data_IF_449783343683
#
_entry.id   IF_449783343683
#
_cell.length_a   1.000
_cell.length_b   1.000
_cell.length_c   1.000
_cell.angle_alpha   90.00
_cell.angle_beta   90.00
_cell.angle_gamma   90.00
#
_symmetry.space_group_name_H-M   'P 1'
#
loop_
_entity.id
_entity.type
_entity.pdbx_description
1 polymer ?
#
# COMPACT_ATOMS: atom_id res chain seq x y z
N UNK A 1 28.20 -18.80 -2.38
CA UNK A 1 27.67 -17.30 -2.59
C UNK A 1 27.48 -16.16 -1.80
N UNK A 2 27.57 -14.95 -1.77
CA UNK A 2 27.49 -13.89 -0.71
C UNK A 2 26.40 -13.71 -0.08
N UNK A 3 27.07 -13.14 1.29
CA UNK A 3 25.66 -13.45 2.43
C UNK A 3 24.73 -12.24 1.54
N UNK A 4 25.31 -10.59 1.55
CA UNK A 4 24.49 -9.56 0.71
C UNK A 4 23.61 -10.21 -0.50
N UNK A 5 24.41 -10.80 -1.77
CA UNK A 5 23.77 -11.48 -2.08
C UNK A 5 22.46 -12.33 -2.18
N UNK A 6 22.45 -13.01 -0.94
CA UNK A 6 21.67 -13.81 -1.05
C UNK A 6 20.15 -12.92 -0.01
N UNK A 7 20.62 -11.87 0.99
CA UNK A 7 19.70 -10.91 1.32
C UNK A 7 19.00 -10.46 0.08
N UNK A 8 19.31 -9.71 -0.87
CA UNK A 8 18.98 -9.15 -1.69
C UNK A 8 18.21 -10.01 -2.63
N UNK A 9 18.32 -11.22 -2.37
CA UNK A 9 17.98 -12.71 -3.63
C UNK A 9 16.52 -12.51 -2.78
N UNK A 10 16.41 -12.83 -1.70
CA UNK A 10 15.46 -13.23 -0.66
C UNK A 10 14.62 -11.61 -0.86
N UNK A 11 15.19 -10.32 -0.70
CA UNK A 11 14.14 -9.19 -0.98
C UNK A 11 13.29 -9.12 -1.98
N UNK A 12 14.37 -9.36 -2.92
CA UNK A 12 13.86 -9.68 -4.68
C UNK A 12 12.51 -10.47 -4.72
N UNK A 13 12.44 -11.61 -3.81
CA UNK A 13 11.36 -12.79 -4.14
C UNK A 13 10.12 -11.35 -3.38
N UNK A 14 10.09 -11.46 -1.97
CA UNK A 14 9.02 -10.54 -1.80
C UNK A 14 8.67 -9.24 -2.35
N UNK A 15 9.77 -8.39 -3.10
CA UNK A 15 9.15 -7.62 -4.13
C UNK A 15 7.98 -8.07 -4.92
N UNK A 16 8.67 -9.54 -5.75
CA UNK A 16 7.77 -10.01 -6.95
C UNK A 16 6.54 -10.44 -6.08
N UNK A 17 6.42 -11.08 -5.00
CA UNK A 17 5.05 -11.30 -4.30
C UNK A 17 4.33 -10.12 -3.96
N UNK A 18 4.57 -8.95 -4.13
CA UNK A 18 4.20 -7.98 -3.51
C UNK A 18 3.36 -7.51 -4.85
N UNK A 19 4.06 -7.41 -5.89
CA UNK A 19 4.00 -7.06 -7.37
C UNK A 19 2.66 -7.86 -8.14
N UNK A 20 2.95 -9.29 -7.51
CA UNK A 20 1.55 -10.57 -7.63
C UNK A 20 0.17 -9.63 -7.22
N UNK A 21 0.47 -9.34 -5.29
CA UNK A 21 -0.53 -8.52 -4.70
C UNK A 21 -1.20 -7.16 -5.25
N UNK A 22 -0.51 -6.37 -6.20
CA UNK A 22 -0.67 -5.28 -6.39
C UNK A 22 -1.45 -5.43 -7.52
N UNK A 23 -1.14 -6.58 -8.74
CA UNK A 23 -1.86 -6.89 -9.42
C UNK A 23 -3.36 -7.41 -9.43
N UNK A 24 -3.32 -8.28 -8.13
CA UNK A 24 -4.65 -8.71 -7.19
C UNK A 24 -5.74 -7.46 -6.93
N UNK A 25 -4.86 -6.37 -6.45
CA UNK A 25 -5.23 -5.05 -6.21
C UNK A 25 -5.73 -4.40 -7.19
N UNK A 26 -5.08 -4.61 -8.03
CA UNK A 26 -5.63 -3.65 -9.48
C UNK A 26 -7.15 -4.18 -10.35
N UNK A 27 -7.15 -5.77 -10.31
CA UNK A 27 -8.30 -6.33 -9.76
C UNK A 27 -9.46 -6.04 -9.14
N UNK A 28 -8.99 -5.76 -8.22
CA UNK A 28 -10.06 -5.81 -6.98
C UNK A 28 -10.60 -4.27 -7.40
N UNK A 29 -9.67 -3.35 -7.39
CA UNK A 29 -10.24 -1.94 -7.82
C UNK A 29 -11.15 -1.74 -8.96
N UNK A 30 -10.67 -2.31 -10.19
CA UNK A 30 -11.47 -2.44 -10.96
C UNK A 30 -13.00 -3.14 -10.92
N UNK A 31 -12.79 -4.18 -10.48
CA UNK A 31 -14.57 -4.62 -9.60
C UNK A 31 -14.99 -3.58 -8.57
N UNK A 32 -14.88 -2.66 -7.53
CA UNK A 32 -14.91 -2.20 -7.17
C UNK A 32 -15.44 -0.82 -7.66
N UNK A 33 -14.86 -0.48 -8.77
CA UNK A 33 -15.01 0.73 -9.40
C UNK A 33 -16.42 0.17 -10.27
N UNK A 34 -17.02 -0.49 -10.49
CA UNK A 34 -18.24 -1.48 -10.79
C UNK A 34 -19.63 -1.51 -9.98
N UNK A 35 -19.00 -1.74 -8.91
CA UNK A 35 -20.00 -1.96 -8.12
C UNK A 35 -20.33 -0.21 -7.39
N UNK A 36 -19.29 0.56 -7.94
CA UNK A 36 -19.82 2.06 -7.35
C UNK A 36 -20.51 2.72 -8.22
N UNK A 37 -20.36 2.23 -9.84
CA UNK A 37 -21.18 2.72 -10.73
C UNK A 37 -22.57 2.27 -10.53
N UNK A 38 -22.56 0.98 -10.66
CA UNK A 38 -24.34 0.19 -9.97
C UNK A 38 -25.24 0.59 -9.44
N UNK A 39 -24.02 1.54 -7.71
CA UNK A 39 -24.88 2.27 -6.74
C UNK A 39 -25.45 3.64 -6.83
N UNK A 40 -24.47 4.56 -7.98
CA UNK A 40 -24.83 5.64 -8.87
C UNK A 40 -25.99 5.46 -9.38
N UNK A 41 -26.08 4.69 -10.55
CA UNK A 41 -26.76 4.68 -11.25
C UNK A 41 -28.42 3.79 -11.45
N UNK A 42 -28.09 2.91 -10.06
CA UNK A 42 -29.31 1.82 -10.14
C UNK A 42 -29.75 2.06 -8.60
N UNK A 43 -28.75 2.98 -7.88
CA UNK A 43 -28.91 2.92 -6.40
C UNK A 43 -29.38 2.06 -5.40
N UNK A 44 -28.32 1.07 -5.98
CA UNK A 44 -28.39 -0.66 -5.51
C UNK A 44 -27.53 -0.59 -4.52
N UNK A 45 -27.98 -0.48 -2.92
CA UNK A 45 -27.31 -0.33 -1.70
C UNK A 45 -26.36 -1.59 -1.47
N UNK A 46 -26.97 -2.79 -2.10
CA UNK A 46 -26.29 -3.48 -2.00
C UNK A 46 -24.67 -3.80 -2.64
N UNK A 47 -24.43 -2.90 -3.82
CA UNK A 47 -23.12 -2.67 -4.29
C UNK A 47 -22.48 -1.83 -4.17
N UNK A 48 -23.31 -0.78 -3.20
CA UNK A 48 -22.69 0.41 -2.15
C UNK A 48 -22.02 -0.13 -1.06
N UNK A 49 -22.43 -1.10 -0.09
CA UNK A 49 -21.76 -2.02 0.62
C UNK A 49 -21.04 -2.91 0.35
N UNK A 50 -21.08 -3.62 -0.82
CA UNK A 50 -20.01 -4.56 -1.08
C UNK A 50 -18.74 -3.62 -1.65
N UNK A 51 -18.78 -2.82 -2.21
CA UNK A 51 -17.82 -1.55 -2.63
C UNK A 51 -17.21 -0.98 -1.63
N UNK A 52 -17.90 -1.03 -0.28
CA UNK A 52 -17.44 -0.48 1.03
C UNK A 52 -16.40 -1.50 1.41
N UNK A 53 -16.55 -2.77 1.67
CA UNK A 53 -15.90 -3.86 2.25
C UNK A 53 -14.88 -4.03 1.27
N UNK A 54 -14.63 -3.92 -0.03
CA UNK A 54 -13.94 -4.14 -1.11
C UNK A 54 -12.67 -3.12 -0.92
N UNK A 55 -13.16 -1.78 -0.55
CA UNK A 55 -12.32 -0.73 -0.35
C UNK A 55 -11.48 -1.04 0.92
N UNK A 56 -12.15 -1.52 1.89
CA UNK A 56 -11.57 -1.55 3.40
C UNK A 56 -10.45 -3.13 2.85
N UNK A 57 -10.94 -4.20 2.73
CA UNK A 57 -9.63 -4.66 2.08
C UNK A 57 -8.97 -4.53 1.41
N UNK A 58 -8.66 -3.76 0.30
CA UNK A 58 -7.66 -3.42 -0.23
C UNK A 58 -6.56 -2.72 0.19
N UNK A 59 -7.01 -1.40 1.08
CA UNK A 59 -6.59 -0.34 1.82
C UNK A 59 -5.62 -1.31 2.85
N UNK A 60 -6.56 -2.44 3.74
CA UNK A 60 -5.51 -3.43 4.52
C UNK A 60 -4.66 -3.81 4.14
N UNK A 61 -4.65 -4.87 2.74
CA UNK A 61 -3.59 -5.10 2.37
C UNK A 61 -2.90 -4.39 1.92
N UNK A 62 -2.47 -3.21 1.58
CA UNK A 62 -2.33 -2.30 1.08
C UNK A 62 -1.26 -1.62 2.20
N UNK A 63 -1.95 -1.69 3.41
CA UNK A 63 -1.06 -1.42 4.73
C UNK A 63 -0.71 -1.99 5.16
N UNK A 64 -0.45 -3.25 5.37
CA UNK A 64 0.28 -4.38 5.30
C UNK A 64 1.96 -4.64 4.69
N UNK A 65 1.48 -3.72 3.18
CA UNK A 65 2.72 -3.78 2.73
C UNK A 65 3.61 -2.79 2.57
N UNK A 66 3.14 -1.69 3.13
CA UNK A 66 3.67 -0.20 3.74
C UNK A 66 4.64 -0.45 4.64
N UNK A 67 3.59 -1.34 5.89
CA UNK A 67 4.06 -1.73 6.97
C UNK A 67 5.63 -2.33 6.84
N UNK A 68 5.85 -3.23 5.87
CA UNK A 68 7.00 -4.00 5.07
C UNK A 68 8.15 -3.02 4.73
N UNK A 69 7.56 -1.94 4.41
CA UNK A 69 8.14 -0.88 3.53
C UNK A 69 9.04 -0.17 4.45
N UNK A 70 7.60 0.41 5.30
CA UNK A 70 8.78 1.10 6.28
C UNK A 70 9.66 0.22 7.34
N UNK A 71 9.04 -0.91 7.59
CA UNK A 71 10.39 -1.70 8.25
C UNK A 71 11.25 -2.05 7.87
N UNK A 72 11.92 -2.28 6.76
CA UNK A 72 12.83 -2.29 5.93
C UNK A 72 13.60 -1.17 5.27
N UNK A 73 13.26 -0.26 5.12
CA UNK A 73 13.68 1.35 5.06
C UNK A 73 14.01 1.66 7.09
N UNK A 74 13.88 1.00 7.59
CA UNK A 74 13.81 1.62 9.31
C UNK A 74 15.17 0.64 9.45
N UNK A 75 15.03 -0.76 8.84
CA UNK A 75 16.09 -1.49 9.65
C UNK A 75 17.31 -0.76 8.38
N UNK A 76 17.63 -0.33 7.57
CA UNK A 76 18.64 0.79 6.59
C UNK A 76 18.99 1.86 7.92
N UNK A 77 18.26 2.51 8.74
CA UNK A 77 18.84 3.55 9.58
C UNK A 77 20.15 3.14 10.51
N UNK A 78 19.61 1.29 10.88
CA UNK A 78 20.53 1.21 11.75
C UNK A 78 22.02 1.14 11.36
N UNK A 79 22.44 1.05 10.64
CA UNK A 79 24.06 0.86 9.68
C UNK A 79 24.53 2.71 9.35
N UNK A 80 23.74 3.00 9.37
CA UNK A 80 24.05 4.57 8.71
C UNK A 80 25.14 5.18 8.65
N UNK A 81 25.42 4.52 10.02
CA UNK A 81 27.23 4.96 9.77
C UNK A 81 28.01 4.71 8.60
N UNK A 82 28.04 3.45 8.57
CA UNK A 82 29.31 2.32 7.55
C UNK A 82 28.93 2.89 6.10
N UNK A 83 28.30 3.99 5.53
CA UNK A 83 28.12 4.37 4.61
C UNK A 83 28.73 5.25 4.43
N UNK A 84 28.99 6.15 2.65
CA UNK A 84 28.99 6.82 2.53
C UNK A 84 28.32 7.77 2.71
N UNK A 85 28.42 9.66 2.78
CA UNK A 85 27.21 10.57 2.87
C UNK A 85 26.21 10.86 1.60
N UNK A 86 26.83 9.95 0.66
CA UNK A 86 25.37 9.61 -0.82
C UNK A 86 24.39 8.63 -0.17
N UNK A 87 25.08 8.02 0.01
CA UNK A 87 24.49 6.90 0.56
C UNK A 87 23.19 6.75 1.26
N UNK A 88 23.91 7.29 2.68
CA UNK A 88 23.12 8.07 3.86
C UNK A 88 21.97 8.81 3.08
N UNK A 89 22.17 9.97 2.32
CA UNK A 89 21.02 10.67 2.61
C UNK A 89 20.42 9.93 1.12
N UNK A 90 20.52 8.98 0.44
CA UNK A 90 19.30 8.12 0.16
C UNK A 90 18.53 7.18 0.84
N UNK A 91 19.04 6.58 1.99
CA UNK A 91 19.04 5.86 2.70
C UNK A 91 17.52 6.66 3.75
N UNK A 92 18.17 7.59 4.05
CA UNK A 92 17.38 8.49 4.91
C UNK A 92 15.88 9.03 4.08
N UNK A 93 16.09 9.34 2.75
CA UNK A 93 15.10 9.61 1.64
C UNK A 93 13.96 8.70 1.66
N UNK A 94 14.55 7.22 1.53
CA UNK A 94 13.73 6.07 1.32
C UNK A 94 13.10 5.69 2.86
N UNK A 95 13.48 5.85 3.93
CA UNK A 95 12.45 5.89 5.26
C UNK A 95 11.57 7.10 4.94
N UNK A 96 11.64 8.37 4.99
CA UNK A 96 10.86 9.35 4.76
C UNK A 96 9.78 9.39 3.72
N UNK A 97 10.41 8.42 2.64
CA UNK A 97 9.05 7.99 1.23
C UNK A 97 8.17 7.32 2.40
N UNK A 98 8.65 6.17 2.51
CA UNK A 98 8.47 5.31 3.15
C UNK A 98 7.12 5.24 4.67
N UNK A 99 7.73 6.16 5.18
CA UNK A 99 6.75 6.83 6.51
C UNK A 99 5.53 7.79 5.72
N UNK A 100 5.48 8.61 4.72
CA UNK A 100 4.36 8.66 4.28
C UNK A 100 3.53 8.08 3.41
N UNK A 101 3.89 6.98 2.84
CA UNK A 101 3.22 6.19 2.38
C UNK A 101 2.40 5.08 3.66
N UNK A 102 3.05 5.29 4.15
CA UNK A 102 2.61 4.58 5.58
C UNK A 102 1.41 5.28 6.09
N UNK A 103 1.45 6.68 6.30
CA UNK A 103 0.95 7.64 6.76
C UNK A 103 -0.28 7.57 5.62
N UNK A 104 -0.78 7.74 4.55
CA UNK A 104 -1.23 8.03 3.74
C UNK A 104 -2.09 6.62 3.50
N UNK A 105 -1.46 5.57 3.76
CA UNK A 105 -2.39 4.24 4.28
C UNK A 105 -2.92 4.34 4.67
N UNK A 106 -2.74 4.66 6.04
CA UNK A 106 -3.43 5.11 7.48
C UNK A 106 -4.97 6.13 7.30
N UNK A 107 -4.85 6.88 6.74
CA UNK A 107 -5.47 8.20 6.11
C UNK A 107 -6.02 7.34 5.22
N UNK A 108 -5.91 7.03 4.48
CA UNK A 108 -6.76 6.64 3.20
C UNK A 108 -7.77 5.06 3.52
N UNK A 109 -7.25 4.42 4.59
CA UNK A 109 -7.96 2.80 5.05
C UNK A 109 -9.16 3.80 6.56
N UNK A 110 -9.04 4.81 6.96
CA UNK A 110 -9.52 5.37 7.69
C UNK A 110 -10.90 5.93 7.46
N UNK A 111 -10.85 6.79 6.01
CA UNK A 111 -11.85 7.22 5.59
C UNK A 111 -12.87 6.11 4.76
N UNK A 112 -11.60 5.28 4.01
CA UNK A 112 -12.84 3.90 3.06
C UNK A 112 -13.84 3.46 4.39
N UNK A 113 -13.05 3.54 5.97
CA UNK A 113 -14.23 2.98 7.01
C UNK A 113 -15.34 4.02 7.58
N UNK A 114 -14.90 5.42 7.51
CA UNK A 114 -16.21 5.87 7.87
C UNK A 114 -16.84 7.12 6.79
N UNK A 115 -16.53 6.86 5.32
CA UNK A 115 -17.20 7.14 4.03
C UNK A 115 -18.42 6.65 4.02
N UNK A 116 -19.16 6.53 5.07
CA UNK A 116 -20.70 6.31 4.21
C UNK A 116 -21.37 6.55 3.42
N UNK A 117 -21.15 8.01 2.75
CA UNK A 117 -21.87 8.18 1.57
C UNK A 117 -21.55 8.14 0.49
N UNK A 118 -19.93 7.25 0.52
CA UNK A 118 -19.32 7.88 -0.60
C UNK A 118 -19.01 9.09 -1.13
N UNK A 119 -18.97 10.43 -0.51
CA UNK A 119 -18.61 11.43 -0.62
C UNK A 119 -16.80 11.85 -1.12
N UNK A 120 -15.98 11.07 -1.05
CA UNK A 120 -14.69 11.59 -0.90
C UNK A 120 -14.39 10.25 -1.74
N UNK A 121 -13.78 11.08 -2.88
CA UNK A 121 -12.49 10.06 -3.76
C UNK A 121 -11.84 9.96 -2.82
N UNK A 122 -11.06 8.30 -2.79
CA UNK A 122 -9.57 8.09 -2.67
C UNK A 122 -8.93 7.82 -3.73
N UNK A 123 -7.48 7.97 -3.78
CA UNK A 123 -6.25 8.38 -3.82
C UNK A 123 -6.10 6.61 -5.20
N UNK A 124 -6.91 5.12 -5.12
CA UNK A 124 -7.27 4.51 -5.76
C UNK A 124 -8.56 4.59 -6.68
N UNK A 125 -9.11 5.43 -6.11
CA UNK A 125 -10.86 5.38 -6.77
C UNK A 125 -11.45 6.61 -6.94
#
# INVERSE_FOLDING_TARGET
MNSEIEDRLKEIKIENFIWLIYLGIIGLSYYSNYLEKDYFVNNNIKSKEKYREILIVIFSILLVVYIYFFYDSYSSLKDLEKYSKEKQKKIVLSFLGSTFILLSGIIFLYLAYIDDDLDVELAFN
#
